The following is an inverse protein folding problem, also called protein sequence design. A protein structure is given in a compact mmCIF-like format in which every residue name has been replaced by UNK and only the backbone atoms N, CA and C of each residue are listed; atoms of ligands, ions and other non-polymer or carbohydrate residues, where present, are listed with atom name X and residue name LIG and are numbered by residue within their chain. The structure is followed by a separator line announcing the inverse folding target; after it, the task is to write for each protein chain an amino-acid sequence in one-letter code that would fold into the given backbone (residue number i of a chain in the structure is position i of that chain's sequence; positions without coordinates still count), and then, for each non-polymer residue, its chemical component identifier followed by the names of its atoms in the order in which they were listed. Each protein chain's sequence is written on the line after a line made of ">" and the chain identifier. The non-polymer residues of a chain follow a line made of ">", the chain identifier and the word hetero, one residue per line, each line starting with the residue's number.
data_IF_169225389006
#
_entry.id   IF_169225389006
#
_cell.length_a   1.000
_cell.length_b   1.000
_cell.length_c   1.000
_cell.angle_alpha   90.00
_cell.angle_beta   90.00
_cell.angle_gamma   90.00
#
_symmetry.space_group_name_H-M   'P 1'
#
loop_
_entity.id
_entity.type
_entity.pdbx_description
1 polymer ?
#
# COMPACT_ATOMS: atom_id res chain seq x y z
N UNK A 1 7.11 4.87 9.53
CA UNK A 1 7.20 3.61 8.30
C UNK A 1 8.03 2.50 8.64
N UNK A 2 8.13 1.18 9.20
CA UNK A 2 8.64 0.35 9.37
C UNK A 2 10.22 -0.03 7.93
N UNK A 3 10.96 -0.22 8.29
CA UNK A 3 11.66 -1.36 7.36
C UNK A 3 11.25 -1.81 6.43
N UNK A 4 10.99 -2.24 6.34
CA UNK A 4 9.96 -3.58 5.51
C UNK A 4 9.11 -3.09 4.94
N UNK A 5 8.21 -2.42 5.27
CA UNK A 5 7.16 -1.31 4.43
C UNK A 5 7.92 -0.08 3.93
N UNK A 6 9.45 0.14 4.13
CA UNK A 6 9.83 1.78 3.60
C UNK A 6 10.38 0.98 2.00
N UNK A 7 10.97 -0.09 2.37
CA UNK A 7 11.95 -0.96 1.26
C UNK A 7 11.07 -1.60 0.45
N UNK A 8 9.28 -1.95 0.72
CA UNK A 8 8.43 -2.09 -0.71
C UNK A 8 8.09 -0.46 -1.05
N UNK A 9 7.70 0.35 -0.37
CA UNK A 9 7.30 1.74 -0.42
C UNK A 9 8.25 2.15 -1.53
N UNK A 10 9.73 2.11 -1.42
CA UNK A 10 10.57 3.14 -2.35
C UNK A 10 10.87 1.60 -3.77
N UNK A 11 9.91 0.65 -3.95
CA UNK A 11 9.98 0.29 -4.86
C UNK A 11 8.84 0.62 -5.86
N UNK A 12 7.67 1.21 -5.43
CA UNK A 12 6.64 1.80 -6.03
C UNK A 12 7.03 2.62 -6.88
N UNK A 13 6.07 2.89 -8.03
CA UNK A 13 6.22 3.89 -9.34
C UNK A 13 5.17 5.22 -8.42
N UNK A 14 5.65 6.26 -8.75
CA UNK A 14 5.39 7.51 -8.32
C UNK A 14 3.50 7.36 -8.28
N UNK A 15 2.56 6.69 -8.74
CA UNK A 15 1.59 6.54 -9.19
C UNK A 15 0.98 5.90 -7.60
N UNK A 16 1.76 4.30 -7.85
CA UNK A 16 1.67 3.99 -6.37
C UNK A 16 1.62 4.19 -5.15
N UNK A 17 2.91 4.81 -5.24
CA UNK A 17 3.62 5.97 -3.76
C UNK A 17 2.47 6.54 -3.44
N UNK A 18 1.52 7.36 -4.50
CA UNK A 18 0.56 8.38 -4.15
C UNK A 18 -0.49 7.54 -3.91
N UNK A 19 -1.06 6.35 -4.12
CA UNK A 19 -2.49 5.47 -3.65
C UNK A 19 -1.85 4.93 -2.40
N UNK A 20 -0.67 4.35 -2.37
CA UNK A 20 -0.38 3.84 -0.68
C UNK A 20 -0.20 4.50 0.07
N UNK A 21 -0.15 6.23 -0.03
CA UNK A 21 -0.52 7.17 0.64
C UNK A 21 -1.74 7.26 1.12
N UNK A 22 -2.29 7.63 0.79
CA UNK A 22 -3.91 7.48 0.40
C UNK A 22 -4.68 6.31 0.80
N UNK A 23 -4.53 5.39 0.68
CA UNK A 23 -5.26 3.85 1.65
C UNK A 23 -4.39 4.29 2.59
N UNK A 24 -3.09 4.25 3.08
CA UNK A 24 -3.11 4.31 4.16
C UNK A 24 -3.60 5.60 5.38
N UNK A 25 -3.99 6.19 5.16
CA UNK A 25 -4.60 7.87 5.42
C UNK A 25 -6.43 7.50 5.61
N UNK A 26 -6.80 6.88 4.58
CA UNK A 26 -7.95 6.04 4.41
C UNK A 26 -8.10 5.44 5.87
N UNK A 27 -6.87 3.86 5.93
CA UNK A 27 -7.63 3.63 6.90
C UNK A 27 -6.85 4.11 8.78
N UNK A 28 -6.16 4.88 8.00
CA UNK A 28 -6.29 5.39 9.78
C UNK A 28 -7.22 6.89 9.94
N UNK A 29 -7.60 7.47 8.89
CA UNK A 29 -8.76 8.23 9.29
C UNK A 29 -10.24 7.80 9.05
N UNK A 30 -10.96 7.20 8.45
CA UNK A 30 -11.95 6.16 8.61
C UNK A 30 -11.71 5.20 9.52
N UNK A 31 -11.01 4.10 9.42
CA UNK A 31 -10.64 2.80 9.76
C UNK A 31 -10.14 3.08 11.80
N UNK A 32 -10.15 3.90 11.71
CA UNK A 32 -9.69 4.55 13.84
C UNK A 32 -8.46 3.29 13.98
N UNK A 33 -7.48 3.02 12.68
CA UNK A 33 -6.45 1.77 12.77
C UNK A 33 -5.00 3.34 13.23
N UNK A 34 -4.02 2.13 13.71
CA UNK A 34 -2.96 3.18 13.98
C UNK A 34 -1.81 2.99 12.46
N UNK A 35 -1.25 3.91 12.48
CA UNK A 35 -0.59 4.74 11.41
C UNK A 35 0.10 3.14 10.76
N UNK A 36 0.78 2.38 11.87
CA UNK A 36 1.62 1.21 11.37
C UNK A 36 0.84 -0.07 11.10
N UNK A 37 -0.18 -0.37 10.89
CA UNK A 37 -1.33 -1.17 11.10
C UNK A 37 -2.05 -0.62 9.47
N UNK A 38 -2.14 0.82 9.26
CA UNK A 38 -2.87 1.02 8.14
C UNK A 38 -1.96 0.93 7.10
N UNK A 39 -0.46 1.04 7.41
CA UNK A 39 0.53 1.23 6.31
C UNK A 39 0.54 -0.87 6.00
N UNK A 40 0.63 -1.34 6.56
CA UNK A 40 0.18 -2.57 6.31
C UNK A 40 -0.91 -3.13 5.56
N UNK A 41 -2.34 -2.31 5.68
CA UNK A 41 -3.45 -2.77 4.72
C UNK A 41 -3.17 -2.30 3.80
N UNK A 42 -2.26 -0.94 3.48
CA UNK A 42 -2.20 -0.11 1.99
C UNK A 42 -1.08 -0.78 1.25
N UNK A 43 0.07 -1.75 1.65
CA UNK A 43 0.70 -2.48 1.38
C UNK A 43 0.07 -3.50 0.71
N UNK A 44 -0.67 -4.19 1.41
CA UNK A 44 -1.74 -5.30 1.18
C UNK A 44 -2.14 -5.33 -0.18
N UNK A 45 -3.37 -3.97 -0.25
CA UNK A 45 -3.85 -3.71 -1.12
C UNK A 45 -3.16 -3.03 -2.77
N UNK A 46 -1.98 -2.80 -2.58
CA UNK A 46 -1.18 -2.52 -3.44
C UNK A 46 -0.86 -3.71 -4.14
N UNK A 47 -0.09 -4.83 -3.28
CA UNK A 47 0.23 -6.29 -3.46
C UNK A 47 -1.09 -7.39 -4.28
N UNK A 48 -2.00 -6.77 -4.04
CA UNK A 48 -3.34 -7.49 -4.95
C UNK A 48 -3.21 -7.03 -6.02
N UNK A 49 -3.14 -5.44 -6.31
CA UNK A 49 -3.18 -4.85 -7.77
C UNK A 49 -2.22 -5.48 -8.56
N UNK A 50 -1.43 -5.33 -7.74
CA UNK A 50 0.24 -5.90 -8.92
C UNK A 50 0.03 -7.45 -9.17
N UNK A 51 -0.75 -8.13 -8.39
CA UNK A 51 -1.11 -9.76 -8.80
C UNK A 51 -2.35 -9.55 -9.88
N UNK A 52 -3.08 -9.30 -9.46
CA UNK A 52 -4.02 -8.67 -10.78
C UNK A 52 -3.59 -8.36 -11.92
N UNK A 53 -2.58 -7.36 -12.27
CA UNK A 53 -2.25 -6.63 -13.75
C UNK A 53 -1.20 -8.61 -14.21
N UNK A 54 -0.38 -8.73 -13.13
CA UNK A 54 0.39 -10.25 -13.55
C UNK A 54 -0.69 -10.84 -14.26
N UNK A 55 -1.77 -11.70 -13.63
CA UNK A 55 -3.16 -12.10 -14.51
C UNK A 55 -3.69 -12.06 -15.44
N UNK A 56 -3.85 -10.25 -15.58
CA UNK A 56 -4.41 -9.80 -17.12
C UNK A 56 -3.38 -9.73 -17.83
N UNK A 57 -2.30 -10.14 -17.39
CA UNK A 57 -1.06 -10.11 -18.96
C UNK A 57 -1.02 -11.14 -19.61
N UNK A 58 -1.29 -12.11 -19.21
CA UNK A 58 -1.47 -13.34 -20.14
C UNK A 58 -1.48 -13.29 -21.78
#
# INVERSE_FOLDING_TARGET
>A
MNVHIQAFYDTLSDELKCLFDERAAIYEYEGGHKRAISERYAQRHICELLKREKQWQK
#
